data_IF_697392714298
#
_entry.id   IF_697392714298
#
_cell.length_a   1.000
_cell.length_b   1.000
_cell.length_c   1.000
_cell.angle_alpha   90.00
_cell.angle_beta   90.00
_cell.angle_gamma   90.00
#
_symmetry.space_group_name_H-M   'P 1'
#
loop_
_entity.id
_entity.type
_entity.pdbx_description
1 polymer ?
#
# COMPACT_ATOMS: atom_id res chain seq x y z
N UNK A 1 -10.29 -25.86 -12.53
CA UNK A 1 -10.54 -25.80 -11.67
C UNK A 1 -9.72 -25.09 -11.05
N UNK A 2 -10.04 -23.57 -10.09
CA UNK A 2 -9.13 -22.55 -9.67
C UNK A 2 -8.54 -23.55 -8.58
N UNK A 3 -7.29 -23.27 -8.26
CA UNK A 3 -6.55 -24.35 -7.22
C UNK A 3 -7.51 -23.31 -5.84
N UNK A 4 -7.16 -23.77 -4.82
CA UNK A 4 -7.67 -23.16 -3.37
C UNK A 4 -6.15 -22.16 -3.40
N UNK A 5 -6.96 -21.13 -2.99
CA UNK A 5 -5.82 -20.16 -1.94
C UNK A 5 -5.37 -19.73 -0.63
N UNK A 6 -3.86 -20.08 -0.53
CA UNK A 6 -4.18 -19.88 1.00
C UNK A 6 -4.38 -18.52 2.00
N UNK A 7 -5.34 -18.49 2.59
CA UNK A 7 -5.07 -16.98 2.87
C UNK A 7 -3.96 -16.84 4.33
N UNK A 8 -3.82 -16.01 4.45
CA UNK A 8 -3.24 -14.99 5.08
C UNK A 8 -3.77 -14.09 6.17
N UNK A 9 -3.89 -14.83 7.55
CA UNK A 9 -5.15 -13.51 8.53
C UNK A 9 -4.32 -13.13 9.80
N UNK A 10 -4.34 -11.95 9.83
CA UNK A 10 -3.54 -10.79 10.47
C UNK A 10 -4.18 -10.80 11.58
N UNK A 11 -4.24 -11.06 12.78
CA UNK A 11 -5.35 -11.01 13.99
C UNK A 11 -4.82 -9.85 15.48
N UNK A 12 -5.12 -9.42 16.13
CA UNK A 12 -4.86 -8.56 16.98
C UNK A 12 -5.54 -9.07 18.43
N UNK A 13 -6.38 -8.24 18.81
CA UNK A 13 -7.34 -8.18 19.84
C UNK A 13 -8.71 -7.76 19.91
N UNK A 14 -9.13 -8.22 18.68
CA UNK A 14 -10.50 -7.42 18.29
C UNK A 14 -11.30 -8.74 18.11
N UNK A 15 -12.21 -9.57 18.91
CA UNK A 15 -12.48 -10.70 18.62
C UNK A 15 -13.77 -10.78 18.13
N UNK A 16 -14.61 -9.53 18.02
CA UNK A 16 -15.97 -9.40 17.63
C UNK A 16 -15.97 -9.16 15.87
N UNK A 17 -15.03 -8.41 15.47
CA UNK A 17 -14.40 -8.55 14.03
C UNK A 17 -13.76 -9.65 13.74
N UNK A 18 -12.86 -9.98 13.89
CA UNK A 18 -11.86 -10.91 14.00
C UNK A 18 -12.75 -12.39 13.73
N UNK A 19 -13.74 -12.63 14.95
CA UNK A 19 -14.97 -13.52 14.71
C UNK A 19 -15.71 -13.36 13.21
N UNK A 20 -16.66 -12.32 13.06
CA UNK A 20 -16.99 -11.89 11.20
C UNK A 20 -15.81 -12.37 10.37
N UNK A 21 -14.77 -11.68 10.48
CA UNK A 21 -13.53 -12.28 9.29
C UNK A 21 -13.64 -13.33 9.38
N UNK A 22 -13.28 -14.29 10.10
CA UNK A 22 -13.10 -15.63 10.06
C UNK A 22 -14.34 -16.80 10.15
N UNK A 23 -15.77 -16.19 9.77
CA UNK A 23 -16.73 -16.70 9.44
C UNK A 23 -16.71 -16.41 7.76
N UNK A 24 -16.41 -15.36 7.13
CA UNK A 24 -15.99 -15.79 5.82
C UNK A 24 -15.26 -16.29 4.91
N UNK A 25 -14.17 -16.41 6.12
CA UNK A 25 -12.60 -17.35 5.44
C UNK A 25 -13.73 -18.90 5.42
N UNK A 26 -14.64 -19.51 6.88
CA UNK A 26 -15.03 -20.58 7.03
C UNK A 26 -15.82 -21.13 6.16
N UNK A 27 -16.44 -19.89 5.28
CA UNK A 27 -17.34 -19.99 4.11
C UNK A 27 -16.94 -20.72 2.82
N UNK A 28 -15.23 -19.70 3.08
CA UNK A 28 -14.71 -19.75 1.85
C UNK A 28 -13.78 -21.37 1.83
N UNK A 29 -13.68 -21.95 2.53
CA UNK A 29 -12.76 -23.10 3.04
C UNK A 29 -11.37 -23.27 2.58
N UNK A 30 -10.60 -22.68 2.68
CA UNK A 30 -9.31 -22.45 2.49
C UNK A 30 -8.79 -24.14 2.54
N UNK A 31 -8.02 -24.19 1.79
CA UNK A 31 -7.76 -25.80 2.21
C UNK A 31 -5.82 -25.02 3.10
N UNK A 32 -5.53 -24.27 3.49
CA UNK A 32 -4.55 -23.82 4.35
C UNK A 32 -4.92 -22.26 4.73
N UNK A 33 -4.53 -21.73 5.55
CA UNK A 33 -4.94 -20.93 6.86
C UNK A 33 -3.45 -20.58 7.70
N UNK A 34 -3.01 -19.30 7.98
CA UNK A 34 -1.64 -19.39 8.14
C UNK A 34 -2.14 -17.77 8.81
N UNK A 35 -2.44 -18.13 10.42
CA UNK A 35 -2.71 -16.83 11.16
C UNK A 35 -1.50 -16.50 11.97
N UNK A 36 -1.71 -14.61 11.71
CA UNK A 36 -0.50 -13.97 12.66
C UNK A 36 -1.34 -13.38 13.44
N UNK A 37 -1.22 -13.39 15.00
CA UNK A 37 -0.99 -12.12 15.69
C UNK A 37 -0.32 -11.87 16.30
N UNK A 38 -0.34 -10.59 16.85
CA UNK A 38 0.41 -9.75 17.73
C UNK A 38 0.23 -10.02 19.37
N UNK A 39 1.11 -9.63 19.87
CA UNK A 39 1.02 -9.89 21.44
C UNK A 39 0.26 -9.09 22.21
N UNK A 40 -0.13 -8.40 23.30
CA UNK A 40 -0.65 -7.70 24.27
C UNK A 40 0.41 -6.92 24.47
N UNK A 41 -0.14 -5.28 24.43
CA UNK A 41 0.60 -4.25 24.61
C UNK A 41 1.30 -4.57 26.02
N UNK A 42 2.08 -4.20 27.11
CA UNK A 42 2.47 -3.98 28.10
C UNK A 42 1.61 -3.18 28.69
N UNK A 43 0.98 -3.65 29.99
CA UNK A 43 0.66 -2.30 31.08
C UNK A 43 -1.14 -2.06 30.66
N UNK A 44 -1.69 -2.60 29.74
CA UNK A 44 -2.83 -2.34 28.91
C UNK A 44 -3.58 -3.80 29.66
N UNK A 45 -4.45 -2.99 30.72
CA UNK A 45 -6.06 -3.91 31.24
C UNK A 45 -6.38 -4.35 30.48
N UNK A 46 -6.95 -6.17 30.44
CA UNK A 46 -7.59 -6.29 29.84
C UNK A 46 -7.42 -7.17 28.55
N UNK A 47 -6.08 -6.81 28.04
CA UNK A 47 -5.46 -6.92 26.70
C UNK A 47 -5.63 -8.19 26.14
N UNK A 48 -4.93 -9.00 27.22
CA UNK A 48 -4.21 -10.00 27.28
C UNK A 48 -5.61 -11.14 27.26
N UNK A 49 -6.51 -10.73 27.75
CA UNK A 49 -7.93 -11.71 27.52
C UNK A 49 -8.44 -11.65 26.20
N UNK A 50 -8.21 -10.36 25.60
CA UNK A 50 -8.85 -9.98 24.29
C UNK A 50 -8.13 -11.07 23.20
N UNK A 51 -6.66 -10.62 23.42
CA UNK A 51 -6.15 -11.14 22.77
C UNK A 51 -6.06 -12.79 22.78
N UNK A 52 -6.08 -13.31 23.58
CA UNK A 52 -6.82 -14.93 24.20
C UNK A 52 -7.72 -15.35 23.67
N UNK A 53 -9.12 -14.64 23.83
CA UNK A 53 -10.21 -14.70 22.81
C UNK A 53 -10.37 -14.54 21.50
N UNK A 54 -9.62 -13.53 21.09
CA UNK A 54 -9.31 -13.70 19.55
C UNK A 54 -8.40 -14.67 19.01
N UNK A 55 -7.49 -14.96 19.18
CA UNK A 55 -6.66 -16.86 19.27
C UNK A 55 -7.76 -17.66 19.27
N UNK A 56 -8.12 -17.77 20.09
CA UNK A 56 -9.44 -19.14 20.35
C UNK A 56 -10.73 -19.05 19.06
N UNK A 57 -10.66 -18.12 18.46
CA UNK A 57 -10.94 -18.11 17.60
C UNK A 57 -10.92 -19.08 16.35
N UNK A 58 -9.69 -19.07 15.90
CA UNK A 58 -9.02 -19.91 15.08
C UNK A 58 -9.00 -21.44 15.46
N UNK A 59 -9.72 -21.78 16.52
CA UNK A 59 -9.70 -23.25 17.28
C UNK A 59 -11.24 -23.80 16.40
N UNK A 60 -11.83 -23.28 16.06
CA UNK A 60 -13.23 -23.25 15.60
C UNK A 60 -13.34 -23.55 13.98
N UNK A 61 -11.90 -24.13 13.87
CA UNK A 61 -11.61 -23.96 12.18
C UNK A 61 -12.34 -26.00 12.38
N UNK A 62 -13.41 -26.01 11.53
CA UNK A 62 -14.33 -27.28 11.44
C UNK A 62 -14.26 -27.59 10.16
N UNK A 63 -13.50 -27.20 8.71
CA UNK A 63 -13.26 -27.67 7.33
C UNK A 63 -12.29 -28.26 7.65
N UNK A 64 -11.74 -29.34 6.52
CA UNK A 64 -10.34 -29.92 5.91
C UNK A 64 -9.07 -28.64 5.47
N UNK A 65 -8.31 -28.37 6.61
CA UNK A 65 -7.36 -26.95 6.29
C UNK A 65 -6.39 -26.96 7.39
N UNK A 66 -5.19 -27.32 6.61
CA UNK A 66 -4.04 -26.75 7.39
C UNK A 66 -3.74 -25.26 7.85
N UNK A 67 -3.85 -25.57 9.24
CA UNK A 67 -3.51 -24.06 10.06
C UNK A 67 -2.35 -24.31 10.63
N UNK A 68 -1.61 -23.11 10.18
CA UNK A 68 0.33 -22.58 10.70
C UNK A 68 -0.42 -21.25 11.58
N UNK A 69 0.17 -21.51 13.20
CA UNK A 69 -0.10 -20.03 13.53
C UNK A 69 1.23 -19.30 13.97
N UNK A 70 1.54 -18.48 13.62
CA UNK A 70 2.44 -17.90 14.19
C UNK A 70 2.05 -16.24 15.45
N UNK A 71 1.75 -16.82 16.33
CA UNK A 71 1.82 -15.80 17.82
C UNK A 71 2.71 -15.26 18.11
N UNK A 72 2.79 -13.75 18.27
CA UNK A 72 3.98 -13.28 19.01
C UNK A 72 3.26 -12.96 20.81
N UNK A 73 4.44 -13.29 21.83
CA UNK A 73 3.50 -13.12 23.22
C UNK A 73 4.17 -11.66 23.14
N UNK A 74 4.88 -10.97 22.46
CA UNK A 74 4.96 -9.58 22.44
C UNK A 74 4.43 -8.68 21.66
N UNK A 75 3.62 -7.53 22.18
CA UNK A 75 3.11 -6.33 21.07
C UNK A 75 4.87 -5.88 20.22
N UNK A 76 4.52 -6.12 18.87
CA UNK A 76 5.54 -5.91 17.83
C UNK A 76 5.01 -4.62 16.74
N UNK A 77 3.77 -3.96 17.25
CA UNK A 77 3.26 -3.16 16.64
C UNK A 77 2.60 -3.07 15.44
N UNK A 78 2.34 -2.40 14.31
CA UNK A 78 1.62 -2.62 13.11
C UNK A 78 2.52 -2.84 12.74
N UNK A 79 3.57 -1.79 12.28
CA UNK A 79 4.91 -2.06 11.21
C UNK A 79 5.41 -2.92 11.41
N UNK A 80 6.00 -3.68 12.54
CA UNK A 80 6.98 -4.85 12.45
C UNK A 80 6.12 -5.87 12.20
N UNK A 81 5.21 -6.20 12.64
CA UNK A 81 3.93 -7.55 13.37
C UNK A 81 3.55 -7.74 11.74
N UNK A 82 2.97 -6.60 10.80
CA UNK A 82 2.59 -7.37 9.54
C UNK A 82 3.26 -7.48 8.91
N UNK A 83 4.33 -6.85 8.71
CA UNK A 83 5.48 -7.19 7.42
C UNK A 83 6.37 -8.38 8.21
N UNK A 84 6.80 -8.21 9.51
CA UNK A 84 7.27 -10.22 9.67
C UNK A 84 6.40 -11.21 9.44
N UNK A 85 5.09 -11.28 9.91
CA UNK A 85 3.74 -12.05 9.59
C UNK A 85 3.69 -12.35 7.96
N UNK A 86 3.58 -10.97 7.26
CA UNK A 86 3.76 -11.90 5.87
C UNK A 86 4.75 -12.63 5.24
N UNK A 87 5.88 -11.31 5.63
CA UNK A 87 7.05 -12.42 5.18
C UNK A 87 7.25 -13.75 5.81
N UNK A 88 7.06 -14.46 7.12
CA UNK A 88 7.01 -15.92 7.25
C UNK A 88 5.94 -16.73 6.72
N UNK A 89 5.05 -16.02 6.40
CA UNK A 89 3.69 -16.75 5.47
C UNK A 89 4.24 -17.13 4.25
N UNK A 90 5.17 -15.77 3.68
CA UNK A 90 5.32 -16.23 2.22
C UNK A 90 6.92 -16.84 2.36
N UNK A 91 7.39 -17.45 3.22
CA UNK A 91 8.19 -18.55 3.24
C UNK A 91 7.45 -19.87 3.40
N UNK A 92 6.14 -20.11 3.74
CA UNK A 92 5.09 -21.40 3.31
C UNK A 92 4.84 -21.42 1.77
N UNK A 93 4.50 -20.31 1.72
CA UNK A 93 3.46 -20.21 0.60
C UNK A 93 4.00 -18.86 -1.09
N UNK A 94 3.53 -19.58 -2.42
CA UNK A 94 4.32 -18.74 -3.63
C UNK A 94 3.05 -17.36 -3.49
N UNK A 95 1.95 -17.89 -2.96
CA UNK A 95 0.44 -16.55 -3.81
C UNK A 95 -0.24 -17.15 -2.26
N UNK A 96 -1.06 -15.98 -2.16
CA UNK A 96 -2.13 -15.74 -0.90
C UNK A 96 -3.00 -14.73 -1.04
N UNK A 97 -3.99 -14.66 -0.37
CA UNK A 97 -5.11 -13.95 -0.09
C UNK A 97 -4.13 -13.23 1.80
N UNK A 98 -4.58 -11.74 2.00
CA UNK A 98 -4.38 -11.32 2.81
C UNK A 98 -5.39 -10.79 3.41
N UNK A 99 -5.68 -10.81 4.71
CA UNK A 99 -7.21 -10.68 5.54
C UNK A 99 -6.71 -9.95 6.84
N UNK A 100 -6.85 -8.75 7.03
CA UNK A 100 -7.05 -8.12 8.63
C UNK A 100 -8.03 -8.46 9.37
N UNK A 101 -8.57 -8.33 10.72
CA UNK A 101 -9.73 -8.51 11.31
C UNK A 101 -10.82 -7.96 11.21
N UNK A 102 -10.81 -7.07 10.26
CA UNK A 102 -11.97 -6.21 10.21
C UNK A 102 -12.17 -6.18 8.48
N UNK A 103 -11.45 -6.86 7.99
CA UNK A 103 -12.11 -7.05 6.77
C UNK A 103 -12.94 -8.50 6.59
N UNK A 104 -14.38 -8.02 5.74
CA UNK A 104 -15.00 -9.22 5.35
C UNK A 104 -15.58 -9.20 3.65
N UNK A 105 -14.65 -9.89 3.53
CA UNK A 105 -14.98 -10.21 1.98
C UNK A 105 -16.17 -10.65 1.64
N UNK A 106 -16.90 -10.41 0.58
CA UNK A 106 -17.48 -11.01 -0.56
C UNK A 106 -17.44 -12.88 -0.94
N UNK A 107 -18.21 -13.51 -1.22
CA UNK A 107 -17.41 -14.96 -1.57
C UNK A 107 -17.61 -14.72 -2.94
N UNK A 108 -17.09 -14.30 -3.64
CA UNK A 108 -16.69 -14.08 -5.33
C UNK A 108 -15.15 -13.54 -5.22
N UNK A 109 -15.14 -12.56 -4.17
CA UNK A 109 -13.64 -11.89 -3.99
C UNK A 109 -12.75 -13.16 -3.39
N UNK A 110 -12.70 -14.46 -3.15
CA UNK A 110 -11.80 -15.35 -3.28
C UNK A 110 -11.86 -15.96 -4.84
N UNK A 111 -12.83 -16.23 -5.39
CA UNK A 111 -12.47 -17.12 -6.58
C UNK A 111 -11.80 -15.90 -7.27
N UNK A 112 -12.22 -14.20 -7.02
CA UNK A 112 -11.36 -13.58 -8.18
C UNK A 112 -9.99 -13.68 -7.90
N UNK A 113 -9.84 -13.10 -6.26
CA UNK A 113 -8.28 -13.49 -6.34
C UNK A 113 -7.82 -14.63 -6.71
N UNK A 114 -8.08 -16.31 -6.66
CA UNK A 114 -7.51 -17.08 -7.24
C UNK A 114 -7.31 -17.34 -9.12
N UNK A 115 -8.30 -16.42 -9.61
CA UNK A 115 -7.95 -16.42 -11.14
C UNK A 115 -6.79 -15.63 -11.38
N UNK A 116 -6.93 -14.20 -10.73
CA UNK A 116 -6.21 -13.01 -11.09
C UNK A 116 -4.45 -13.85 -10.51
N UNK A 117 -4.66 -14.60 -9.57
CA UNK A 117 -3.28 -14.94 -9.12
C UNK A 117 -2.36 -16.08 -9.90
N UNK A 118 -3.22 -16.71 -10.65
CA UNK A 118 -2.98 -17.34 -11.34
C UNK A 118 -2.93 -16.54 -13.01
N UNK A 119 -3.44 -16.10 -13.41
CA UNK A 119 -3.62 -15.35 -14.45
C UNK A 119 -2.36 -14.73 -14.73
N UNK A 120 -1.86 -13.63 -13.85
CA UNK A 120 -0.87 -12.51 -13.71
C UNK A 120 0.29 -13.50 -12.88
N UNK A 121 0.70 -14.96 -12.57
CA UNK A 121 1.96 -15.29 -11.62
C UNK A 121 3.00 -15.00 -12.43
N UNK A 122 3.45 -14.84 -14.01
CA UNK A 122 4.34 -14.55 -14.59
C UNK A 122 4.57 -13.09 -14.56
N UNK A 123 3.54 -12.28 -14.43
CA UNK A 123 3.60 -10.92 -14.98
C UNK A 123 4.32 -9.88 -13.99
N UNK A 124 5.35 -9.36 -13.79
CA UNK A 124 5.91 -8.81 -12.78
C UNK A 124 5.72 -7.43 -12.91
N UNK A 125 4.75 -7.15 -13.88
CA UNK A 125 4.44 -5.91 -13.56
C UNK A 125 2.99 -5.73 -12.83
N UNK A 126 2.35 -6.63 -12.60
CA UNK A 126 1.11 -6.86 -11.49
C UNK A 126 2.26 -6.95 -10.31
N UNK A 127 1.84 -6.63 -9.65
CA UNK A 127 2.25 -6.89 -7.66
C UNK A 127 1.40 -6.89 -6.98
N UNK A 128 0.02 -6.95 -7.24
CA UNK A 128 -1.13 -6.54 -5.96
C UNK A 128 -2.55 -7.19 -6.68
N UNK A 129 -3.57 -7.76 -6.41
CA UNK A 129 -4.77 -7.72 -6.22
C UNK A 129 -5.44 -7.15 -5.07
N UNK A 130 -5.62 -6.29 -5.06
CA UNK A 130 -6.85 -5.81 -4.26
C UNK A 130 -8.18 -6.19 -4.32
N UNK A 131 -9.23 -6.08 -3.19
CA UNK A 131 -10.38 -6.50 -2.91
C UNK A 131 -11.68 -5.19 -2.81
N UNK A 132 -10.62 -3.86 -2.60
CA UNK A 132 -11.66 -2.55 -2.51
C UNK A 132 -11.69 -1.50 -3.45
N UNK A 133 -12.37 -0.93 -3.87
CA UNK A 133 -12.97 -0.27 -4.74
C UNK A 133 -12.83 1.24 -4.19
N UNK A 134 -12.03 2.32 -4.05
CA UNK A 134 -11.86 3.42 -3.41
C UNK A 134 -12.46 4.97 -4.41
N UNK A 135 -13.38 4.32 -5.33
CA UNK A 135 -14.45 5.63 -6.43
C UNK A 135 -15.21 5.18 -5.47
N UNK A 136 -15.55 5.30 -4.21
CA UNK A 136 -17.21 4.53 -3.22
C UNK A 136 -17.80 3.41 -4.12
N UNK A 137 -16.89 2.28 -4.23
CA UNK A 137 -17.25 1.05 -3.70
C UNK A 137 -17.80 0.73 -5.31
N UNK A 138 -18.02 1.28 -6.52
CA UNK A 138 -18.30 1.13 -7.87
C UNK A 138 -17.28 2.19 -8.92
N UNK A 139 -17.03 1.45 -9.72
CA UNK A 139 -16.49 2.19 -11.02
C UNK A 139 -17.25 1.62 -12.23
N UNK A 140 -17.71 2.68 -13.07
CA UNK A 140 -17.72 2.43 -14.18
C UNK A 140 -16.67 1.92 -15.79
N UNK A 141 -16.54 0.89 -15.83
CA UNK A 141 -15.72 0.08 -16.18
C UNK A 141 -16.23 -1.22 -17.05
N UNK A 142 -16.35 -1.29 -18.27
CA UNK A 142 -16.55 -2.54 -19.42
C UNK A 142 -15.98 -4.17 -18.18
N UNK A 143 -14.72 -4.24 -17.86
CA UNK A 143 -14.28 -5.26 -17.42
C UNK A 143 -14.33 -5.15 -15.99
N UNK A 144 -14.00 -6.19 -15.46
CA UNK A 144 -14.65 -6.85 -13.86
C UNK A 144 -13.76 -5.88 -13.21
N UNK A 145 -12.12 -5.56 -13.73
CA UNK A 145 -11.61 -4.55 -13.01
C UNK A 145 -10.44 -3.88 -13.65
N UNK A 146 -9.71 -2.88 -13.45
CA UNK A 146 -8.81 -2.20 -13.81
C UNK A 146 -7.15 -2.00 -13.16
N UNK A 147 -6.73 -1.65 -13.48
CA UNK A 147 -4.78 -1.34 -12.89
C UNK A 147 -4.87 0.01 -12.33
N UNK A 148 -4.58 -0.31 -11.50
CA UNK A 148 -4.25 1.01 -10.42
C UNK A 148 -2.70 1.24 -9.86
N UNK A 149 -2.47 2.55 -9.91
CA UNK A 149 -0.86 2.97 -9.33
C UNK A 149 -1.80 2.90 -8.11
N UNK A 150 -2.43 2.69 -7.45
CA UNK A 150 -2.62 2.59 -5.78
C UNK A 150 -3.24 1.22 -5.24
N UNK A 151 -1.91 0.79 -4.66
CA UNK A 151 -2.51 -0.38 -3.79
C UNK A 151 -3.20 -0.10 -2.60
N UNK A 152 -4.74 -0.80 -2.26
CA UNK A 152 -5.59 -0.35 -1.59
C UNK A 152 -5.69 -1.99 -0.87
N UNK A 153 -5.45 -2.02 0.33
CA UNK A 153 -5.22 -3.45 1.27
C UNK A 153 -6.09 -3.81 2.30
N UNK A 154 -7.45 -3.82 2.12
CA UNK A 154 -8.22 -3.75 2.44
C UNK A 154 -8.48 -5.21 2.33
N UNK A 155 -8.20 -6.26 2.59
CA UNK A 155 -8.24 -7.68 1.87
C UNK A 155 -7.98 -7.36 0.56
N UNK A 156 -6.44 -8.18 0.11
CA UNK A 156 -5.69 -8.23 -0.87
C UNK A 156 -5.63 -9.28 -1.04
N UNK A 157 -5.01 -9.65 -2.55
CA UNK A 157 -3.78 -10.89 -2.44
C UNK A 157 -2.62 -10.70 -3.09
N UNK A 158 -1.35 -11.08 -2.98
CA UNK A 158 -0.24 -11.47 -3.55
C UNK A 158 0.60 -12.25 -4.08
N UNK A 159 1.75 -12.26 -4.38
CA UNK A 159 2.74 -13.10 -4.57
C UNK A 159 3.96 -13.29 -3.68
N UNK A 160 4.88 -14.23 -3.33
CA UNK A 160 5.98 -14.19 -2.97
C UNK A 160 7.00 -13.65 -3.77
N UNK A 161 6.90 -13.41 -4.80
CA UNK A 161 8.09 -12.65 -6.22
C UNK A 161 7.77 -11.49 -5.90
N UNK A 162 6.70 -10.48 -5.66
CA UNK A 162 6.25 -9.27 -5.45
C UNK A 162 6.20 -8.64 -3.55
N UNK A 163 6.11 -9.94 -3.04
CA UNK A 163 6.77 -9.51 -1.15
C UNK A 163 7.72 -9.66 -1.25
N UNK A 164 8.44 -10.37 -2.07
CA UNK A 164 10.10 -10.61 -1.59
C UNK A 164 10.71 -8.98 -1.61
N UNK A 165 10.20 -8.53 -2.68
CA UNK A 165 10.45 -6.56 -2.98
C UNK A 165 10.10 -5.82 -1.85
N UNK A 166 9.46 -5.89 -0.69
CA UNK A 166 9.29 -5.26 0.20
C UNK A 166 10.41 -5.05 0.82
N UNK A 167 10.90 -3.51 1.11
CA UNK A 167 11.58 -2.96 2.11
C UNK A 167 10.97 -1.94 3.20
N UNK A 168 11.07 -2.79 4.36
CA UNK A 168 10.38 -1.64 6.11
C UNK A 168 10.87 -0.95 5.97
N UNK A 169 12.37 -0.36 5.19
CA UNK A 169 12.75 0.70 5.79
C UNK A 169 13.23 1.51 4.87
N UNK A 170 12.65 1.15 3.40
CA UNK A 170 12.56 2.30 1.85
C UNK A 170 13.73 2.68 2.35
N UNK A 171 15.00 1.59 1.79
CA UNK A 171 16.24 1.89 1.86
C UNK A 171 16.53 2.99 0.28
N UNK A 172 16.32 2.80 -0.74
CA UNK A 172 16.38 3.37 -1.93
C UNK A 172 15.39 4.75 -1.51
N UNK A 173 14.50 5.11 -0.83
CA UNK A 173 13.83 6.60 -0.86
C UNK A 173 14.38 7.50 -0.65
N UNK A 174 15.83 7.89 -0.14
CA UNK A 174 16.64 9.24 -0.09
C UNK A 174 17.02 9.23 -1.76
N UNK A 175 17.25 7.98 -2.53
CA UNK A 175 17.74 8.69 -3.88
C UNK A 175 16.58 8.47 -5.18
N UNK A 176 15.46 8.11 -4.80
CA UNK A 176 13.86 7.98 -5.35
C UNK A 176 13.64 9.68 -5.42
N UNK A 177 13.98 9.58 -4.26
CA UNK A 177 13.12 11.23 -3.56
C UNK A 177 13.74 12.42 -3.91
N UNK A 178 15.39 12.48 -4.04
CA UNK A 178 16.50 13.89 -4.72
C UNK A 178 16.39 13.02 -6.01
N UNK A 179 16.17 12.51 -7.04
CA UNK A 179 16.45 12.54 -8.55
C UNK A 179 14.87 12.69 -8.70
N UNK A 180 13.45 12.84 -8.29
CA UNK A 180 12.38 13.09 -7.99
C UNK A 180 11.50 11.94 -9.06
N UNK A 181 12.11 10.36 -9.28
CA UNK A 181 11.54 9.39 -9.91
C UNK A 181 10.26 9.06 -9.59
N UNK A 182 9.67 10.00 -8.67
CA UNK A 182 8.31 9.32 -8.62
C UNK A 182 7.19 10.59 -9.41
N UNK A 183 7.83 11.81 -9.35
CA UNK A 183 7.10 12.80 -10.29
C UNK A 183 6.27 12.51 -11.33
N UNK A 184 6.26 11.61 -12.01
CA UNK A 184 6.50 10.65 -13.33
C UNK A 184 4.65 10.18 -12.89
N UNK A 185 4.45 9.71 -11.59
CA UNK A 185 3.32 9.13 -11.59
C UNK A 185 2.31 9.90 -10.98
N UNK A 186 2.61 10.99 -10.95
CA UNK A 186 1.92 12.39 -10.28
C UNK A 186 1.49 13.32 -11.41
N UNK A 187 0.15 13.41 -12.07
CA UNK A 187 0.18 14.71 -12.89
C UNK A 187 -0.02 15.48 -11.89
N UNK A 188 -0.41 15.76 -10.51
CA UNK A 188 -0.40 17.30 -10.14
C UNK A 188 0.76 17.63 -8.89
N UNK A 189 0.88 18.90 -9.33
CA UNK A 189 2.35 18.95 -8.03
C UNK A 189 2.16 18.88 -6.45
N UNK A 190 0.58 19.50 -6.43
CA UNK A 190 0.29 19.00 -5.36
C UNK A 190 0.02 18.10 -4.36
N UNK A 191 -0.11 16.67 -5.36
CA UNK A 191 -0.32 15.36 -4.91
C UNK A 191 1.44 14.66 -4.91
N UNK A 192 2.36 15.40 -5.59
CA UNK A 192 3.82 14.76 -5.64
C UNK A 192 4.44 15.36 -4.42
N UNK A 193 4.05 16.35 -4.10
CA UNK A 193 4.42 17.08 -2.21
C UNK A 193 3.92 16.31 -1.14
N UNK A 194 2.20 15.76 -1.52
CA UNK A 194 2.10 15.08 -0.55
C UNK A 194 2.48 13.67 -0.31
N UNK A 195 2.55 13.08 -1.44
CA UNK A 195 3.31 11.66 -1.40
C UNK A 195 4.79 11.70 -1.33
N UNK A 196 5.80 12.73 -1.46
CA UNK A 196 7.05 13.09 -0.57
C UNK A 196 6.49 13.40 0.65
N UNK A 197 6.10 14.18 1.10
CA UNK A 197 5.88 14.25 2.79
C UNK A 197 5.57 12.87 3.32
N UNK A 198 4.25 12.24 2.57
CA UNK A 198 4.40 11.16 3.63
C UNK A 198 5.34 10.41 3.92
N UNK A 199 6.02 9.68 2.33
CA UNK A 199 6.65 8.67 2.08
C UNK A 199 7.96 9.17 3.06
N UNK A 200 7.94 10.22 2.93
CA UNK A 200 9.11 11.21 4.61
C UNK A 200 9.45 10.61 5.62
N UNK A 201 7.94 11.12 6.16
CA UNK A 201 7.29 10.41 7.57
C UNK A 201 7.73 9.56 8.43
N UNK A 202 7.36 8.39 7.24
CA UNK A 202 7.31 6.79 7.23
C UNK A 202 8.98 6.36 7.13
N UNK A 203 9.60 6.81 6.28
CA UNK A 203 10.88 7.06 6.34
C UNK A 203 11.29 6.99 7.49
N UNK A 204 11.26 8.32 7.80
CA UNK A 204 11.49 8.75 9.01
C UNK A 204 11.44 7.96 10.83
N UNK A 205 10.64 7.10 10.11
CA UNK A 205 9.91 6.57 11.81
C UNK A 205 8.58 6.82 12.43
N UNK A 206 8.29 8.17 11.98
CA UNK A 206 7.18 8.73 12.10
C UNK A 206 5.47 8.13 12.37
N UNK A 207 5.69 6.70 11.93
CA UNK A 207 4.59 6.59 11.80
C UNK A 207 4.17 4.97 11.93
N UNK A 208 4.17 4.26 12.63
CA UNK A 208 4.09 2.96 12.84
C UNK A 208 2.80 2.52 11.90
N UNK A 209 3.07 2.18 10.38
CA UNK A 209 2.59 1.79 9.46
C UNK A 209 3.69 0.67 8.57
N UNK A 210 2.87 -0.17 8.27
CA UNK A 210 3.48 -1.15 6.89
C UNK A 210 3.20 -1.11 4.85
N UNK A 211 2.01 -0.33 5.36
CA UNK A 211 1.70 -0.27 3.74
C UNK A 211 2.05 0.90 2.79
N UNK A 212 2.80 2.40 3.49
CA UNK A 212 3.02 3.08 2.80
C UNK A 212 4.58 2.82 2.31
N UNK A 213 5.32 1.35 2.83
CA UNK A 213 6.05 1.23 2.75
C UNK A 213 5.86 -0.10 1.58
N UNK A 214 4.58 -0.95 1.29
CA UNK A 214 4.16 -1.53 0.32
C UNK A 214 3.73 -0.38 -0.92
N UNK A 215 3.63 0.18 -0.67
CA UNK A 215 3.28 1.47 -2.05
C UNK A 215 4.34 1.93 -2.68
N UNK A 216 5.27 2.03 -1.58
CA UNK A 216 6.70 2.58 -2.30
C UNK A 216 7.32 1.61 -3.01
N UNK A 217 7.70 0.30 -2.27
CA UNK A 217 7.89 -1.15 -3.15
C UNK A 217 6.83 -1.36 -4.71
N UNK A 218 5.95 -0.99 -4.37
CA UNK A 218 5.71 -1.02 -5.89
C UNK A 218 5.75 0.21 -6.65
N UNK A 219 5.94 1.33 -6.19
CA UNK A 219 5.80 2.44 -7.45
C UNK A 219 7.44 2.20 -7.79
N UNK A 220 8.60 1.66 -6.92
CA UNK A 220 10.29 1.72 -7.10
C UNK A 220 10.08 0.60 -8.12
N UNK A 221 9.62 -0.26 -8.36
CA UNK A 221 9.44 -1.86 -9.32
C UNK A 221 8.85 -1.40 -10.34
N UNK A 222 7.78 -0.11 -10.55
CA UNK A 222 7.03 0.13 -11.68
C UNK A 222 5.84 -0.58 -11.88
N UNK A 223 5.47 -1.31 -11.00
CA UNK A 223 4.54 -2.35 -10.73
C UNK A 223 3.13 -1.38 -10.80
N UNK A 224 2.16 -2.35 -11.04
CA UNK A 224 0.82 -2.39 -10.58
C UNK A 224 -0.15 -2.98 -9.65
N UNK A 225 -1.28 -2.20 -9.72
CA UNK A 225 -2.19 -2.77 -8.60
C UNK A 225 -3.81 -3.02 -9.22
N UNK A 226 -4.18 -4.40 -9.63
CA UNK A 226 -5.26 -4.68 -9.92
C UNK A 226 -6.38 -4.17 -8.86
N UNK A 227 -7.34 -3.39 -9.06
CA UNK A 227 -8.52 -3.12 -8.62
C UNK A 227 -10.16 -3.50 -9.04
N UNK A 228 -10.99 -4.24 -8.22
CA UNK A 228 -12.27 -4.68 -9.05
C UNK A 228 -13.33 -3.38 -9.00
N UNK A 229 -14.03 -3.53 -10.29
CA UNK A 229 -15.38 -2.71 -10.45
C UNK A 229 -16.12 -2.15 -9.71
N UNK A 230 -16.12 -3.14 -8.40
CA UNK A 230 -16.63 -3.72 -7.55
C UNK A 230 -16.31 -3.02 -6.22
N UNK A 231 -16.53 -2.68 -4.98
CA UNK A 231 -15.80 -3.12 -3.74
C UNK A 231 -16.59 -4.27 -3.27
N UNK A 232 -15.21 -5.63 -3.40
CA UNK A 232 -15.63 -6.86 -3.08
C UNK A 232 -14.91 -7.46 -1.62
N UNK A 233 -14.88 -6.07 -0.10
CA UNK A 233 -14.28 -6.27 0.17
C UNK A 233 -15.07 -5.22 1.07
N UNK A 234 -15.44 -4.92 2.80
CA UNK A 234 -16.10 -4.64 3.36
C UNK A 234 -15.30 -4.48 4.80
N UNK A 235 -15.07 -2.71 5.05
CA UNK A 235 -13.77 -2.76 6.43
C UNK A 235 -14.86 -1.99 7.27
N UNK A 236 -15.07 -3.20 8.44
CA UNK A 236 -16.08 -2.85 9.41
C UNK A 236 -15.10 -2.28 10.80
N UNK A 237 -14.04 -2.01 10.72
CA UNK A 237 -12.52 -1.13 11.49
C UNK A 237 -13.12 -0.19 11.84
N UNK A 238 -13.99 0.55 11.57
CA UNK A 238 -14.64 2.35 11.79
C UNK A 238 -15.21 1.84 13.30
N UNK A 239 -14.96 1.90 14.10
CA UNK A 239 -15.53 1.78 15.46
C UNK A 239 -14.75 3.04 16.65
N UNK A 240 -15.43 2.80 18.03
CA UNK A 240 -14.74 3.93 18.99
C UNK A 240 -13.38 3.35 19.29
N UNK A 241 -13.21 2.48 19.34
CA UNK A 241 -11.80 1.65 20.00
C UNK A 241 -11.30 1.96 18.64
N UNK A 242 -11.50 2.13 17.04
CA UNK A 242 -10.45 1.92 16.06
C UNK A 242 -9.25 3.53 16.13
N UNK A 243 -8.09 3.09 15.90
CA UNK A 243 -6.83 3.66 15.86
C UNK A 243 -6.56 4.69 15.20
N UNK A 244 -7.82 5.08 14.29
CA UNK A 244 -7.48 5.68 12.82
C UNK A 244 -8.60 6.88 12.88
N UNK A 245 -9.79 6.63 12.90
CA UNK A 245 -11.15 7.14 12.43
C UNK A 245 -12.53 8.17 13.01
N UNK A 246 -12.01 9.38 12.24
CA UNK A 246 -12.38 10.09 13.14
C UNK A 246 -13.04 11.64 12.16
N UNK A 247 -13.43 10.91 11.05
CA UNK A 247 -13.37 11.91 9.78
C UNK A 247 -14.92 11.73 8.92
N UNK A 248 -15.33 12.52 8.21
CA UNK A 248 -16.95 12.23 7.74
C UNK A 248 -16.77 11.22 6.32
N UNK A 249 -15.05 10.65 6.23
CA UNK A 249 -14.98 10.31 4.79
C UNK A 249 -14.82 8.57 5.43
N UNK A 250 -14.42 8.50 6.73
CA UNK A 250 -14.35 7.06 7.52
C UNK A 250 -15.35 6.67 7.35
N UNK A 251 -16.76 7.33 7.47
CA UNK A 251 -17.95 7.20 7.54
C UNK A 251 -18.76 6.74 6.61
N UNK A 252 -17.92 7.35 5.33
CA UNK A 252 -18.50 7.13 4.20
C UNK A 252 -17.67 5.41 3.61
N UNK A 253 -16.51 5.42 3.36
CA UNK A 253 -16.14 3.82 3.49
C UNK A 253 -16.47 3.05 4.14
N UNK A 254 -16.56 2.98 5.57
CA UNK A 254 -17.37 2.32 6.28
C UNK A 254 -18.94 1.57 6.66
N UNK A 255 -19.64 2.82 5.30
CA UNK A 255 -21.31 2.35 4.47
C UNK A 255 -20.74 1.76 3.49
N UNK A 256 -19.43 1.47 2.98
CA UNK A 256 -18.96 0.55 1.86
C UNK A 256 -19.41 -1.20 1.77
N UNK A 257 -20.26 -1.65 1.57
CA UNK A 257 -20.68 -3.35 1.61
C UNK A 257 -19.06 -3.91 0.91
N UNK A 258 -19.60 -5.51 0.88
CA UNK A 258 -19.05 -5.96 -0.44
C UNK A 258 -20.17 -6.56 -0.95
N UNK A 259 -19.51 -6.08 -2.02
CA UNK A 259 -20.51 -6.68 -3.54
C UNK A 259 -19.76 -8.41 -3.89
N UNK A 260 -20.87 -8.73 -4.80
CA UNK A 260 -20.28 -9.73 -5.11
C UNK A 260 -20.06 -9.31 -6.61
N UNK A 261 -19.20 -10.17 -7.35
CA UNK A 261 -18.76 -10.12 -8.94
C UNK A 261 -19.10 -11.16 -9.73
N UNK A 262 -19.48 -11.11 -10.75
CA UNK A 262 -19.76 -11.81 -11.80
C UNK A 262 -18.58 -13.16 -12.42
N UNK A 263 -19.11 -13.92 -12.89
CA UNK A 263 -17.84 -14.32 -13.50
C UNK A 263 -18.41 -15.29 -14.81
N UNK A 264 -17.40 -15.24 -15.94
CA UNK A 264 -16.08 -15.33 -15.82
C UNK A 264 -15.79 -13.65 -15.89
N UNK A 265 -14.79 -13.47 -15.54
CA UNK A 265 -14.40 -11.93 -15.13
C UNK A 265 -13.86 -11.86 -16.85
N UNK A 266 -14.26 -10.12 -16.70
CA UNK A 266 -14.20 -9.25 -17.93
C UNK A 266 -12.37 -9.29 -17.89
N UNK A 267 -11.66 -9.42 -18.47
CA UNK A 267 -10.18 -8.76 -18.91
C UNK A 267 -10.41 -7.20 -19.53
N UNK A 268 -9.43 -6.75 -18.92
CA UNK A 268 -8.45 -5.56 -19.30
C UNK A 268 -7.70 -6.04 -20.58
N UNK A 269 -7.73 -5.22 -22.10
CA UNK A 269 -7.25 -5.59 -23.15
C UNK A 269 -5.38 -5.39 -22.81
N UNK A 270 -4.81 -4.47 -21.81
CA UNK A 270 -3.64 -4.55 -21.72
C UNK A 270 -2.92 -4.05 -20.23
N UNK A 271 -2.24 -4.13 -19.38
CA UNK A 271 -1.62 -4.04 -17.90
C UNK A 271 -1.40 -2.57 -17.97
N UNK A 272 -2.08 -1.45 -18.66
CA UNK A 272 -1.94 -0.10 -18.17
C UNK A 272 -2.85 0.40 -17.06
N UNK A 273 -2.20 1.45 -16.45
CA UNK A 273 -3.00 2.04 -15.32
C UNK A 273 -4.23 2.90 -15.72
N UNK A 274 -5.15 2.67 -15.61
CA UNK A 274 -6.19 3.92 -15.56
C UNK A 274 -5.95 5.41 -15.07
N UNK A 275 -5.24 5.93 -16.30
CA UNK A 275 -5.20 7.12 -15.34
C UNK A 275 -6.51 8.26 -14.97
N UNK A 276 -7.71 7.87 -15.51
CA UNK A 276 -8.66 8.79 -15.52
C UNK A 276 -9.50 8.67 -13.69
N UNK A 277 -8.93 6.87 -13.54
CA UNK A 277 -9.57 6.89 -12.41
C UNK A 277 -8.45 7.20 -11.15
N UNK A 278 -7.24 6.72 -11.79
CA UNK A 278 -6.28 6.78 -10.62
C UNK A 278 -6.30 8.75 -10.21
N UNK A 279 -6.94 9.46 -11.34
CA UNK A 279 -6.89 11.18 -11.57
C UNK A 279 -8.07 11.85 -10.21
N UNK A 280 -9.26 10.65 -10.65
CA UNK A 280 -10.45 10.91 -9.85
C UNK A 280 -10.24 10.49 -8.01
N UNK A 281 -9.00 9.32 -8.29
CA UNK A 281 -8.75 8.83 -6.59
C UNK A 281 -8.19 9.93 -5.81
N UNK A 282 -7.06 10.49 -6.57
CA UNK A 282 -6.41 11.50 -6.41
C UNK A 282 -6.89 12.60 -5.66
N UNK A 283 -8.54 13.18 -6.47
CA UNK A 283 -8.82 14.38 -6.14
C UNK A 283 -9.63 14.04 -5.11
N UNK A 284 -10.02 12.44 -4.91
CA UNK A 284 -10.86 12.25 -3.86
C UNK A 284 -10.30 12.32 -2.44
N UNK A 285 -8.51 11.70 -2.94
CA UNK A 285 -8.00 11.87 -1.50
C UNK A 285 -7.43 13.19 -1.12
N UNK A 286 -7.71 14.05 -1.86
CA UNK A 286 -7.35 15.53 -1.68
C UNK A 286 -8.85 15.96 -0.68
N UNK A 287 -9.56 15.72 -1.41
CA UNK A 287 -10.77 15.81 -0.61
C UNK A 287 -10.89 15.42 0.66
N UNK A 288 -10.30 14.08 0.76
CA UNK A 288 -10.58 13.27 2.69
C UNK A 288 -9.27 13.78 2.93
N UNK A 289 -8.18 14.71 2.84
CA UNK A 289 -7.54 15.19 4.11
C UNK A 289 -7.56 16.68 3.49
N UNK A 290 -8.62 17.17 3.09
CA UNK A 290 -9.14 18.62 2.90
C UNK A 290 -9.77 19.46 4.10
N UNK A 291 -10.13 18.87 5.60
CA UNK A 291 -11.03 19.08 6.51
C UNK A 291 -10.30 19.23 7.78
N UNK A 292 -10.01 19.47 8.54
CA UNK A 292 -9.23 19.36 10.02
C UNK A 292 -7.66 19.72 10.18
N UNK A 293 -6.95 18.98 11.40
CA UNK A 293 -5.66 18.91 11.46
C UNK A 293 -4.92 18.57 10.62
N UNK A 294 -5.66 17.81 10.22
CA UNK A 294 -4.76 16.41 9.33
C UNK A 294 -4.60 17.49 7.84
N UNK A 295 -5.30 18.52 7.56
CA UNK A 295 -4.99 19.24 6.00
C UNK A 295 -4.18 20.15 6.48
N UNK A 296 -4.27 21.29 7.45
CA UNK A 296 -2.86 21.86 7.91
C UNK A 296 -1.68 21.19 7.83
N UNK A 297 -1.59 19.99 8.79
CA UNK A 297 -0.29 19.63 8.73
C UNK A 297 0.36 19.07 7.32
N UNK A 298 -0.46 18.24 6.26
CA UNK A 298 -0.22 18.24 5.21
C UNK A 298 0.49 19.07 4.30
N UNK A 299 -0.62 20.52 4.32
CA UNK A 299 0.10 21.38 3.57
C UNK A 299 1.21 22.17 4.49
N UNK A 300 1.65 22.40 5.20
CA UNK A 300 3.11 22.56 6.21
C UNK A 300 3.84 21.75 5.88
N UNK A 301 3.34 20.23 5.81
CA UNK A 301 4.46 19.10 5.39
C UNK A 301 5.22 19.46 3.78
N UNK A 302 3.72 19.21 2.50
CA UNK A 302 3.90 19.78 1.40
C UNK A 302 4.65 21.15 1.03
N UNK A 303 4.37 22.45 1.69
CA UNK A 303 5.28 23.10 2.00
C UNK A 303 6.94 23.39 2.25
N UNK A 304 6.96 22.63 3.27
CA UNK A 304 8.20 22.28 3.77
C UNK A 304 9.05 21.58 2.65
N UNK A 305 8.44 20.75 1.78
CA UNK A 305 9.08 19.80 0.81
C UNK A 305 9.43 20.86 -0.45
N UNK A 306 8.19 21.84 -0.58
CA UNK A 306 8.26 22.85 -1.92
C UNK A 306 9.56 23.71 -1.36
N UNK A 307 9.74 24.39 0.15
CA UNK A 307 10.74 25.15 0.15
C UNK A 307 12.47 23.86 0.00
N UNK A 308 12.34 22.69 0.71
CA UNK A 308 13.40 22.23 0.42
C UNK A 308 13.81 22.05 -1.13
N UNK A 309 12.78 21.92 -1.96
CA UNK A 309 13.32 21.76 -3.37
C UNK A 309 13.80 23.42 -3.76
N UNK A 310 12.64 24.13 -3.88
CA UNK A 310 13.86 25.60 -3.82
C UNK A 310 14.88 26.04 -3.30
N UNK A 311 15.83 25.50 -2.63
CA UNK A 311 16.68 25.40 -1.57
C UNK A 311 17.54 24.81 -2.44
N UNK A 312 16.84 23.62 -2.29
CA UNK A 312 18.27 22.50 -3.46
C UNK A 312 18.56 23.49 -4.79
N UNK A 313 17.31 24.04 -5.02
CA UNK A 313 17.63 24.46 -7.02
C UNK A 313 18.09 25.95 -6.68
N UNK A 314 18.12 27.01 -6.08
CA UNK A 314 18.74 27.70 -5.73
C UNK A 314 20.20 27.32 -5.45
N UNK A 315 20.68 26.72 -4.53
CA UNK A 315 22.45 26.17 -4.24
C UNK A 315 22.71 25.70 -5.65
N UNK A 316 21.94 24.69 -6.39
CA UNK A 316 22.51 23.81 -7.30
C UNK A 316 22.99 25.65 -8.91
N UNK A 317 22.29 26.18 -8.59
CA UNK A 317 22.48 27.44 -9.76
C UNK A 317 23.33 28.48 -8.94
N UNK A 318 23.71 28.44 -7.80
CA UNK A 318 24.46 29.07 -7.48
C UNK A 318 26.12 27.97 -8.02
N UNK A 319 26.27 27.12 -7.94
CA UNK A 319 27.17 26.28 -8.33
C UNK A 319 27.70 26.55 -9.76
N UNK A 320 26.80 26.27 -10.41
CA UNK A 320 26.79 26.21 -11.70
C UNK A 320 27.11 27.76 -12.58
N UNK A 321 27.28 29.06 -11.88
CA UNK A 321 26.77 30.10 -11.86
C UNK A 321 28.44 30.56 -11.59
N UNK A 322 29.30 29.96 -10.32
CA UNK A 322 30.28 29.94 -10.12
C UNK A 322 31.66 28.94 -11.16
N UNK A 323 30.84 27.73 -11.54
CA UNK A 323 31.82 26.81 -11.90
C UNK A 323 31.94 28.06 -13.62
N UNK A 324 30.87 28.49 -14.31
CA UNK A 324 30.98 29.18 -15.18
C UNK A 324 31.95 30.46 -15.41
N UNK A 325 31.67 31.23 -14.06
CA UNK A 325 32.65 32.54 -13.46
C UNK A 325 33.99 31.93 -13.87
N UNK A 326 34.34 31.12 -12.74
CA UNK A 326 35.90 30.24 -12.62
C UNK A 326 36.14 29.79 -14.62
N UNK A 327 35.42 29.23 -15.50
CA UNK A 327 36.03 28.75 -16.21
C UNK A 327 36.14 30.22 -17.82
N UNK A 328 35.29 31.14 -17.56
CA UNK A 328 35.36 32.04 -18.42
C UNK A 328 36.77 33.03 -18.19
N UNK A 329 37.40 32.72 -17.23
CA UNK A 329 39.41 33.73 -16.40
C UNK A 329 40.29 32.82 -16.98
N UNK A 330 39.69 31.67 -17.71
CA UNK A 330 41.33 31.20 -18.52
C UNK A 330 41.40 31.37 -19.82
N UNK A 331 40.79 32.10 -20.42
CA UNK A 331 40.84 32.40 -21.68
C UNK A 331 41.43 33.76 -22.48
N UNK A 332 42.20 34.40 -21.43
CA UNK A 332 43.33 35.84 -22.07
C UNK A 332 44.11 36.03 -21.15
N UNK A 333 45.30 35.09 -21.56
CA UNK A 333 46.62 35.09 -21.72
C UNK A 333 46.91 34.99 -23.08
N UNK A 334 47.65 35.96 -23.45
CA UNK A 334 48.23 36.20 -25.24
C UNK A 334 49.18 35.30 -25.98
N UNK A 335 48.65 34.81 -26.64
CA UNK A 335 49.63 34.36 -28.24
C UNK A 335 49.91 35.88 -28.28
N UNK A 336 51.58 35.67 -28.42
CA UNK A 336 52.39 36.81 -29.03
C UNK A 336 52.35 36.74 -30.41
N UNK A 337 52.45 37.84 -31.38
CA UNK A 337 52.66 38.18 -32.22
C UNK A 337 54.02 37.45 -33.30
N UNK A 338 53.46 36.42 -33.93
CA UNK A 338 55.04 36.31 -35.04
C UNK A 338 54.61 37.07 -36.59
N UNK A 339 55.70 37.70 -36.41
CA UNK A 339 55.78 38.47 -37.75
C UNK A 339 55.64 37.68 -39.00
N UNK A 340 55.54 38.10 -40.65
CA UNK A 340 56.23 37.72 -41.60
C UNK A 340 57.79 38.26 -41.99
N UNK A 341 58.03 36.86 -42.97
CA UNK A 341 58.51 36.79 -44.00
C UNK A 341 59.49 36.13 -44.39
N UNK A 342 59.94 35.85 -45.77
CA UNK A 342 60.74 34.65 -46.39
C UNK A 342 60.71 32.81 -46.43
#
# INVERSE_FOLDING_TARGET
MTTPIPIIFMIFNRPDTTKQAFETIRAAKPKKLLVVADGPRPGKPGEADKCAATRAIIEEVDWDCEVHRNFSDMNLGCRQRVASGITWAFSLVDKAIILEDDCLPSQSFFRYCAELLDRYEHDDRVMMVSGNNHLFGHTDVAESYYFSRYPHCWGWATWRRAWMKYDLNMSQWPELRDRKLFDQYFHKKSEQYYWEAMLQLVYNGKVDTWDYQWFHTIWANSGVSITPARNLVQNVGFHAEATHTHTKWDKLYASLGADEIDFPLSHPVAVLTSSDKDQLEARLRVAYHSTGLLYVNNKLLALTVLIRRIRKYAFRRKLTNRHRRVGTSRHSRGLPSRRTCA
#
